data_IF_958971694494
#
_entry.id   IF_958971694494
#
_cell.length_a   1.000
_cell.length_b   1.000
_cell.length_c   1.000
_cell.angle_alpha   90.00
_cell.angle_beta   90.00
_cell.angle_gamma   90.00
#
_symmetry.space_group_name_H-M   'P 1'
#
loop_
_entity.id
_entity.type
_entity.pdbx_description
1 polymer ?
#
# COMPACT_ATOMS: atom_id res chain seq x y z
N UNK A 1 10.77 -14.01 -20.19
CA UNK A 1 10.36 -12.93 -20.35
C UNK A 1 11.10 -11.84 -18.92
N UNK A 2 11.36 -11.42 -18.76
CA UNK A 2 11.66 -10.50 -17.33
C UNK A 2 10.51 -10.09 -17.06
N UNK A 3 10.23 -10.77 -15.46
CA UNK A 3 9.13 -10.41 -14.80
C UNK A 3 8.24 -9.04 -14.70
N UNK A 4 6.83 -8.75 -14.46
CA UNK A 4 6.43 -7.44 -14.45
C UNK A 4 5.93 -6.63 -13.36
N UNK A 5 6.60 -7.64 -12.29
CA UNK A 5 6.77 -7.10 -10.57
C UNK A 5 8.15 -7.69 -10.71
N UNK A 6 8.47 -7.00 -9.53
CA UNK A 6 10.19 -7.43 -9.29
C UNK A 6 10.04 -7.62 -7.87
N UNK A 7 10.42 -8.35 -6.89
CA UNK A 7 10.96 -8.37 -5.66
C UNK A 7 12.17 -8.71 -5.35
N UNK A 8 12.50 -8.01 -4.16
CA UNK A 8 13.70 -7.92 -3.50
C UNK A 8 13.58 -7.79 -1.85
N UNK A 9 14.14 -8.63 -1.35
CA UNK A 9 13.88 -8.78 0.37
C UNK A 9 15.63 -8.81 0.63
N UNK A 10 15.44 -7.22 1.37
CA UNK A 10 16.67 -6.89 2.48
C UNK A 10 15.89 -6.63 3.68
N UNK A 11 17.01 -6.99 4.48
CA UNK A 11 17.35 -6.61 5.84
C UNK A 11 15.54 -6.42 6.38
N UNK A 12 14.45 -7.61 6.16
CA UNK A 12 12.98 -7.50 6.44
C UNK A 12 12.03 -6.48 6.06
N UNK A 13 13.17 -6.06 5.03
CA UNK A 13 11.99 -5.04 4.38
C UNK A 13 11.90 -5.60 2.41
N UNK A 14 10.55 -5.84 2.04
CA UNK A 14 10.57 -6.36 0.80
C UNK A 14 10.04 -5.15 0.08
N UNK A 15 11.15 -5.23 -1.13
CA UNK A 15 10.67 -4.34 -2.15
C UNK A 15 10.36 -4.86 -3.28
N UNK A 16 9.04 -3.86 -3.52
CA UNK A 16 7.76 -4.91 -4.83
C UNK A 16 8.20 -2.91 -5.88
N UNK A 17 8.72 -3.92 -7.04
CA UNK A 17 9.02 -2.80 -7.95
C UNK A 17 7.83 -3.54 -9.36
N UNK A 18 6.77 -2.50 -9.81
CA UNK A 18 6.68 -2.94 -10.74
C UNK A 18 7.18 -2.06 -12.23
N UNK A 19 7.32 -3.17 -12.82
CA UNK A 19 8.34 -3.47 -14.05
C UNK A 19 7.58 -3.72 -15.32
N UNK A 20 7.44 -2.75 -16.12
CA UNK A 20 6.83 -2.29 -17.34
C UNK A 20 6.77 -0.92 -18.12
N UNK A 21 7.94 -0.93 -17.38
CA UNK A 21 8.15 1.31 -17.35
C UNK A 21 7.48 1.57 -18.57
N UNK A 22 7.93 0.69 -19.84
CA UNK A 22 7.73 0.84 -21.39
C UNK A 22 6.11 1.47 -21.84
N UNK A 23 5.03 0.77 -20.80
CA UNK A 23 3.60 0.72 -20.48
C UNK A 23 2.82 1.23 -19.55
N UNK A 24 3.92 2.16 -18.50
CA UNK A 24 3.76 3.03 -17.63
C UNK A 24 3.39 2.24 -16.85
N UNK A 25 3.83 1.12 -16.49
CA UNK A 25 3.39 0.03 -15.56
C UNK A 25 1.96 -0.07 -14.95
N UNK A 26 1.30 -0.50 -16.69
CA UNK A 26 -0.17 -0.81 -17.13
C UNK A 26 -0.24 -1.95 -16.43
N UNK A 27 -1.22 -2.79 -15.69
CA UNK A 27 -1.37 -3.43 -15.31
C UNK A 27 -2.05 -4.62 -16.03
N UNK A 28 -1.40 -5.88 -16.22
CA UNK A 28 -1.72 -6.71 -17.55
C UNK A 28 -1.67 -8.48 -16.55
N UNK A 29 -1.91 -9.48 -16.98
CA UNK A 29 -2.27 -10.99 -16.34
C UNK A 29 -0.73 -11.23 -15.86
N UNK A 30 0.23 -10.56 -16.65
CA UNK A 30 1.41 -11.16 -16.06
C UNK A 30 1.83 -10.27 -14.78
N UNK A 31 1.49 -9.28 -14.80
CA UNK A 31 1.73 -8.23 -13.66
C UNK A 31 0.82 -8.50 -12.58
N UNK A 32 -0.55 -9.09 -12.57
CA UNK A 32 -1.41 -9.72 -11.62
C UNK A 32 -0.82 -10.78 -10.91
N UNK A 33 -0.11 -11.60 -11.73
CA UNK A 33 -0.14 -13.07 -11.90
C UNK A 33 1.25 -12.83 -10.77
N UNK A 34 2.11 -12.03 -10.89
CA UNK A 34 4.10 -11.65 -10.19
C UNK A 34 3.42 -10.84 -9.09
N UNK A 35 2.11 -9.86 -9.12
CA UNK A 35 1.91 -9.32 -7.56
C UNK A 35 1.04 -10.42 -6.63
N UNK A 36 0.66 -11.47 -6.98
CA UNK A 36 0.16 -12.51 -6.22
C UNK A 36 0.90 -13.08 -5.93
N UNK A 37 2.00 -13.39 -6.59
CA UNK A 37 2.97 -14.63 -6.04
C UNK A 37 4.28 -13.82 -5.25
N UNK A 38 4.30 -12.44 -5.55
CA UNK A 38 5.37 -11.77 -4.73
C UNK A 38 4.77 -11.30 -2.99
N UNK A 39 3.20 -10.97 -2.93
CA UNK A 39 2.49 -10.56 -1.63
C UNK A 39 1.93 -11.97 -1.31
N UNK A 40 1.73 -13.35 -1.75
CA UNK A 40 1.60 -14.42 -1.30
C UNK A 40 3.08 -14.79 0.02
N UNK A 41 4.09 -14.80 -1.40
CA UNK A 41 5.32 -14.93 -0.03
C UNK A 41 5.37 -13.80 1.17
N UNK A 42 5.08 -12.36 0.65
CA UNK A 42 5.40 -11.51 1.46
C UNK A 42 4.90 -11.76 3.03
N UNK A 43 3.53 -12.20 2.71
CA UNK A 43 2.14 -12.56 3.60
C UNK A 43 2.82 -13.61 4.69
N UNK A 44 3.61 -14.81 3.77
CA UNK A 44 3.83 -16.09 4.55
C UNK A 44 5.20 -16.43 4.59
N UNK A 45 5.60 -15.12 4.59
CA UNK A 45 7.25 -14.94 4.79
C UNK A 45 7.50 -14.19 6.35
N UNK A 46 7.87 -15.10 7.54
CA UNK A 46 7.94 -13.86 8.59
C UNK A 46 9.33 -13.44 9.21
N UNK A 47 9.91 -13.71 7.82
CA UNK A 47 11.53 -12.60 8.16
C UNK A 47 11.04 -11.11 6.99
N UNK A 48 9.99 -11.38 6.86
CA UNK A 48 9.60 -9.88 5.77
C UNK A 48 8.52 -8.95 6.76
N UNK A 49 9.19 -7.63 7.20
CA UNK A 49 8.17 -7.49 7.98
C UNK A 49 7.71 -6.06 7.51
N UNK A 50 7.85 -5.49 6.67
CA UNK A 50 7.73 -4.37 5.88
C UNK A 50 7.94 -3.89 4.47
N UNK A 51 6.51 -3.54 3.67
CA UNK A 51 6.84 -3.67 2.23
C UNK A 51 6.93 -2.09 1.69
N UNK A 52 8.19 -1.99 0.86
CA UNK A 52 8.04 -0.87 -0.10
C UNK A 52 7.40 -1.27 -1.56
N UNK A 53 6.59 -0.58 -2.03
CA UNK A 53 6.10 -1.05 -3.26
C UNK A 53 6.43 0.37 -4.24
N UNK A 54 6.58 0.28 -5.63
CA UNK A 54 7.09 1.22 -6.61
C UNK A 54 7.14 0.99 -7.75
N UNK A 55 7.04 1.93 -9.07
CA UNK A 55 6.68 1.72 -10.06
C UNK A 55 8.83 2.11 -10.66
N UNK A 56 9.12 0.95 -11.57
CA UNK A 56 9.96 1.32 -12.61
C UNK A 56 9.53 2.51 -13.69
N UNK A 57 10.48 3.30 -13.64
CA UNK A 57 10.60 4.63 -14.80
C UNK A 57 9.95 5.82 -14.08
N UNK A 58 8.96 6.69 -15.15
CA UNK A 58 8.42 7.68 -15.04
C UNK A 58 7.07 7.58 -14.33
N UNK A 59 6.43 6.04 -14.03
CA UNK A 59 4.70 5.94 -13.47
C UNK A 59 5.26 5.08 -12.13
N UNK A 60 3.93 5.34 -11.65
CA UNK A 60 3.84 4.17 -10.53
C UNK A 60 3.28 2.96 -11.45
N UNK A 61 1.70 3.49 -11.41
CA UNK A 61 0.99 2.77 -12.45
C UNK A 61 0.08 3.57 -12.86
N UNK A 62 -0.24 3.05 -13.98
CA UNK A 62 -1.35 3.98 -15.23
C UNK A 62 -2.71 3.31 -15.18
N UNK A 63 -2.93 1.82 -14.41
CA UNK A 63 -4.16 1.05 -14.29
C UNK A 63 -4.03 -0.01 -15.39
N UNK A 64 -5.18 -0.65 -15.94
CA UNK A 64 -5.33 -1.68 -16.91
C UNK A 64 -4.97 -1.11 -17.72
N UNK A 65 -3.83 -2.31 -18.53
CA UNK A 65 -3.77 -2.40 -20.01
C UNK A 65 -4.97 -2.62 -21.21
N UNK A 66 -5.10 -1.17 -21.13
CA UNK A 66 -6.31 -1.32 -22.34
C UNK A 66 -6.00 -2.00 -23.81
N UNK A 67 -5.06 -2.04 -23.84
CA UNK A 67 -4.43 -2.30 -25.19
C UNK A 67 -4.41 -3.77 -25.21
N UNK A 68 -4.56 -4.93 -24.25
CA UNK A 68 -4.81 -6.11 -24.66
C UNK A 68 -6.38 -6.74 -24.69
N UNK A 69 -6.38 -7.62 -26.19
CA UNK A 69 -7.76 -8.22 -26.53
C UNK A 69 -8.95 -7.81 -25.89
N UNK A 70 -9.95 -7.12 -26.30
CA UNK A 70 -10.86 -7.12 -25.28
C UNK A 70 -11.69 -8.22 -25.50
N UNK A 71 -11.55 -9.43 -26.11
CA UNK A 71 -11.84 -10.92 -25.72
C UNK A 71 -10.75 -11.28 -24.83
N UNK A 72 -9.57 -10.93 -24.12
CA UNK A 72 -8.91 -11.78 -23.24
C UNK A 72 -9.46 -11.95 -21.94
N UNK A 73 -9.15 -12.78 -21.20
CA UNK A 73 -9.61 -12.69 -20.20
C UNK A 73 -8.73 -11.76 -19.07
N UNK A 74 -9.49 -11.02 -18.17
CA UNK A 74 -8.53 -10.10 -17.32
C UNK A 74 -8.31 -10.37 -15.88
N UNK A 75 -7.13 -10.66 -15.66
CA UNK A 75 -7.23 -11.15 -14.24
C UNK A 75 -8.21 -10.21 -13.52
N UNK A 76 -8.59 -10.48 -12.31
CA UNK A 76 -9.37 -9.20 -11.27
C UNK A 76 -8.55 -9.13 -10.12
N UNK A 77 -8.37 -7.78 -10.86
CA UNK A 77 -7.81 -6.82 -9.87
C UNK A 77 -8.00 -6.67 -8.54
N UNK A 78 -9.44 -6.62 -8.55
CA UNK A 78 -10.76 -6.58 -7.32
C UNK A 78 -10.26 -7.30 -6.24
N UNK A 79 -9.46 -8.97 -6.99
CA UNK A 79 -9.24 -9.97 -5.74
C UNK A 79 -7.89 -9.39 -5.35
N UNK A 80 -7.16 -8.55 -5.59
CA UNK A 80 -5.92 -7.98 -5.49
C UNK A 80 -6.15 -7.32 -4.20
N UNK A 81 -6.98 -6.37 -4.35
CA UNK A 81 -7.07 -5.55 -3.69
C UNK A 81 -8.04 -5.83 -2.50
N UNK A 82 -8.83 -7.28 -2.61
CA UNK A 82 -9.25 -7.67 -1.41
C UNK A 82 -8.09 -8.23 -0.44
N UNK A 83 -6.88 -8.93 -1.48
CA UNK A 83 -6.17 -9.82 -0.78
C UNK A 83 -5.19 -8.78 -0.15
N UNK A 84 -4.46 -7.36 -1.00
CA UNK A 84 -3.63 -6.70 0.09
C UNK A 84 -4.65 -5.54 0.97
N UNK A 85 -5.85 -5.91 1.10
CA UNK A 85 -6.97 -5.38 2.27
C UNK A 85 -6.59 -5.98 3.61
N UNK A 86 -6.40 -7.20 3.11
CA UNK A 86 -5.88 -8.27 4.65
C UNK A 86 -4.63 -8.97 4.50
N UNK A 87 -3.68 -7.84 3.96
CA UNK A 87 -2.55 -7.90 3.89
C UNK A 87 -2.15 -7.42 5.68
N UNK A 88 -1.84 -7.78 6.52
CA UNK A 88 -0.99 -6.95 8.03
C UNK A 88 0.08 -6.89 8.42
N UNK A 89 1.08 -7.20 7.36
CA UNK A 89 1.93 -6.25 7.25
C UNK A 89 1.88 -4.80 6.53
N UNK A 90 2.70 -3.89 7.31
CA UNK A 90 2.75 -2.37 6.74
C UNK A 90 3.42 -2.65 4.97
N UNK A 91 2.65 -1.40 4.24
CA UNK A 91 3.18 -1.26 2.66
C UNK A 91 3.41 0.08 2.97
N UNK A 92 4.37 0.55 2.65
CA UNK A 92 4.40 1.91 1.93
C UNK A 92 4.69 1.92 0.68
N UNK A 93 4.14 2.92 -0.28
CA UNK A 93 3.66 3.26 -1.43
C UNK A 93 4.57 4.57 -1.92
N UNK A 94 5.84 4.42 -2.51
CA UNK A 94 6.37 5.00 -2.84
C UNK A 94 6.14 5.80 -4.49
N UNK A 95 5.50 6.87 -4.14
CA UNK A 95 4.56 7.16 -5.99
C UNK A 95 5.38 7.90 -6.70
N UNK A 96 6.33 7.73 -7.22
CA UNK A 96 7.45 8.00 -8.51
C UNK A 96 7.09 8.75 -9.61
N UNK A 97 5.55 8.69 -10.09
CA UNK A 97 4.87 9.59 -11.10
C UNK A 97 3.63 9.33 -11.49
N UNK A 98 3.04 9.21 -12.65
CA UNK A 98 1.83 8.46 -12.97
C UNK A 98 0.67 7.51 -12.12
N UNK A 99 0.11 7.83 -11.29
CA UNK A 99 -0.60 7.17 -10.59
C UNK A 99 -2.07 7.01 -10.70
N UNK A 100 -2.73 6.50 -11.48
CA UNK A 100 -3.79 6.48 -12.16
C UNK A 100 -4.61 5.09 -12.16
N UNK A 101 -6.19 5.52 -12.07
CA UNK A 101 -7.19 4.24 -12.29
C UNK A 101 -6.71 3.42 -10.86
N UNK A 102 -6.66 1.96 -11.58
CA UNK A 102 -5.95 1.18 -10.50
C UNK A 102 -5.08 1.09 -10.06
N UNK A 103 -3.87 1.62 -10.12
CA UNK A 103 -3.02 2.22 -9.63
C UNK A 103 -3.05 2.97 -8.50
N UNK A 104 -3.93 4.27 -8.55
CA UNK A 104 -4.66 4.70 -7.67
C UNK A 104 -5.41 4.04 -6.06
N UNK A 105 -5.64 2.76 -6.94
CA UNK A 105 -6.52 1.44 -6.33
C UNK A 105 -5.43 1.05 -5.08
N UNK A 106 -4.37 0.52 -5.72
CA UNK A 106 -2.94 0.06 -4.83
C UNK A 106 -2.26 1.07 -3.90
N UNK A 107 -2.33 2.15 -4.94
CA UNK A 107 -1.47 3.21 -3.59
C UNK A 107 -2.26 3.34 -2.22
N UNK A 108 -3.36 3.56 -2.86
CA UNK A 108 -4.26 4.09 -1.40
C UNK A 108 -4.52 2.55 -0.84
N UNK A 109 -4.57 1.79 -0.85
CA UNK A 109 -4.57 0.13 0.45
C UNK A 109 -3.24 -0.17 0.18
N UNK A 110 -2.26 0.56 0.18
CA UNK A 110 -0.91 0.96 0.75
C UNK A 110 -1.36 1.62 2.25
N UNK A 111 -0.60 1.41 3.03
CA UNK A 111 -0.66 1.70 4.37
C UNK A 111 -0.49 3.14 4.69
N UNK A 112 0.80 3.79 4.06
CA UNK A 112 1.83 4.89 3.79
C UNK A 112 1.67 5.38 2.74
N UNK A 113 1.49 6.45 2.25
CA UNK A 113 2.03 6.85 0.95
C UNK A 113 2.68 7.80 0.86
N UNK A 114 3.84 8.03 -0.11
CA UNK A 114 4.70 9.08 -0.05
C UNK A 114 5.06 9.44 -1.80
N UNK A 115 4.93 10.42 -2.08
CA UNK A 115 4.44 10.76 -3.19
C UNK A 115 5.58 11.58 -3.56
N UNK A 116 6.43 11.52 -5.12
CA UNK A 116 7.39 12.13 -5.49
C UNK A 116 6.63 13.60 -5.70
N UNK A 117 7.67 15.13 -6.14
CA UNK A 117 6.50 16.28 -6.31
C UNK A 117 5.55 15.98 -7.42
N UNK A 118 7.08 15.50 -8.62
CA UNK A 118 6.20 15.26 -10.15
C UNK A 118 5.21 14.21 -10.09
N UNK A 119 4.32 13.51 -9.14
CA UNK A 119 3.43 12.85 -8.78
C UNK A 119 2.31 13.25 -9.43
N UNK A 120 1.50 12.45 -9.92
CA UNK A 120 0.03 12.93 -10.55
C UNK A 120 -0.75 11.67 -10.33
N UNK A 121 -1.91 11.95 -9.93
CA UNK A 121 -3.04 11.12 -9.33
C UNK A 121 -4.37 11.06 -10.42
N UNK A 122 -5.38 10.31 -10.52
CA UNK A 122 -6.68 10.54 -11.30
C UNK A 122 -7.20 9.14 -11.39
N UNK A 123 -8.54 9.26 -11.71
CA UNK A 123 -9.32 8.18 -12.14
C UNK A 123 -9.96 9.05 -13.77
N UNK A 124 -9.13 8.74 -15.31
CA UNK A 124 -9.68 9.16 -16.17
C UNK A 124 -10.55 8.32 -16.94
N UNK A 125 -10.91 7.06 -16.06
CA UNK A 125 -11.75 6.22 -17.03
C UNK A 125 -13.23 6.84 -17.56
N UNK A 126 -13.69 7.94 -16.70
CA UNK A 126 -14.46 8.43 -17.41
C UNK A 126 -15.03 9.38 -19.26
N UNK A 127 -13.63 10.01 -18.74
CA UNK A 127 -13.60 10.50 -20.37
C UNK A 127 -13.79 9.44 -21.59
N UNK A 128 -13.45 8.28 -21.04
CA UNK A 128 -13.37 7.12 -22.54
C UNK A 128 -15.44 6.15 -22.00
N UNK A 129 -15.97 6.77 -20.90
CA UNK A 129 -16.89 6.08 -20.99
C UNK A 129 -17.24 4.59 -19.95
N UNK A 130 -15.87 4.59 -19.39
CA UNK A 130 -15.81 3.53 -18.20
C UNK A 130 -15.84 4.10 -17.53
N UNK A 131 -16.88 3.48 -16.18
CA UNK A 131 -17.50 3.46 -14.71
C UNK A 131 -15.91 2.85 -14.02
N UNK A 132 -15.56 3.47 -13.18
CA UNK A 132 -14.49 3.51 -12.00
C UNK A 132 -14.84 2.11 -10.87
N UNK A 133 -14.03 1.36 -10.66
CA UNK A 133 -14.34 1.12 -9.09
C UNK A 133 -13.92 1.09 -8.65
N UNK A 134 -12.18 1.06 -8.59
CA UNK A 134 -11.21 1.93 -7.33
C UNK A 134 -11.32 2.99 -7.19
N UNK A 135 -11.99 3.92 -7.50
CA UNK A 135 -12.71 5.06 -7.65
C UNK A 135 -13.75 5.22 -6.59
N UNK A 136 -14.37 5.11 -6.82
CA UNK A 136 -15.89 4.57 -5.77
C UNK A 136 -16.03 3.88 -4.86
N UNK A 137 -15.17 2.75 -4.74
CA UNK A 137 -15.22 1.49 -3.45
C UNK A 137 -13.98 2.69 -2.93
N UNK A 138 -12.58 3.10 -3.23
CA UNK A 138 -11.61 3.21 -2.20
C UNK A 138 -11.12 4.98 -2.15
N UNK A 139 -11.06 5.73 -2.78
CA UNK A 139 -10.85 7.27 -3.33
C UNK A 139 -12.38 7.99 -2.40
N UNK A 140 -13.22 7.48 -2.47
CA UNK A 140 -14.25 8.06 -1.80
C UNK A 140 -14.45 7.84 -0.23
N UNK A 141 -13.70 6.69 0.16
CA UNK A 141 -13.17 6.77 1.71
C UNK A 141 -11.93 7.24 2.23
N UNK A 142 -11.12 7.31 1.35
CA UNK A 142 -9.77 8.36 2.15
C UNK A 142 -10.22 9.78 1.98
N UNK A 143 -10.38 10.20 1.05
CA UNK A 143 -10.62 11.58 1.12
C UNK A 143 -12.32 12.22 1.13
N UNK A 144 -12.19 13.66 1.32
CA UNK A 144 -13.88 13.95 1.90
C UNK A 144 -14.82 13.68 0.47
N UNK A 145 -15.66 13.54 0.55
CA UNK A 145 -16.69 12.53 -0.94
C UNK A 145 -17.06 13.93 -1.96
N UNK A 146 -16.95 14.86 -1.93
CA UNK A 146 -16.78 16.23 -2.48
C UNK A 146 -15.86 16.39 -3.74
N UNK A 147 -14.31 15.91 -3.12
CA UNK A 147 -13.26 16.17 -3.95
C UNK A 147 -13.37 15.33 -4.73
N UNK A 148 -13.83 13.67 -3.84
CA UNK A 148 -13.23 12.38 -4.73
C UNK A 148 -14.53 12.41 -5.68
N UNK A 149 -15.42 13.10 -5.51
CA UNK A 149 -16.38 12.92 -6.87
C UNK A 149 -16.05 14.22 -7.48
N UNK A 150 -15.23 15.14 -7.66
CA UNK A 150 -14.74 16.07 -8.49
C UNK A 150 -13.40 15.79 -9.51
N UNK A 151 -12.95 14.27 -8.93
CA UNK A 151 -11.44 14.18 -9.51
C UNK A 151 -12.54 13.29 -10.23
N UNK A 152 -13.20 11.83 -9.99
CA UNK A 152 -13.99 10.92 -10.18
C UNK A 152 -15.05 11.57 -12.09
N UNK A 153 -15.54 12.41 -11.65
CA UNK A 153 -16.23 13.06 -12.82
C UNK A 153 -15.72 14.03 -13.55
N UNK A 154 -14.63 14.86 -13.59
CA UNK A 154 -14.28 15.39 -14.64
C UNK A 154 -12.96 14.29 -15.17
N UNK A 155 -12.51 13.35 -14.30
CA UNK A 155 -11.61 12.73 -15.23
C UNK A 155 -10.15 13.51 -14.84
N UNK A 156 -9.80 14.73 -14.15
CA UNK A 156 -9.17 15.18 -14.53
C UNK A 156 -7.94 14.66 -12.99
N UNK A 157 -6.46 14.98 -13.76
CA UNK A 157 -5.38 14.56 -12.52
C UNK A 157 -5.38 16.17 -11.24
N UNK A 158 -5.04 15.36 -10.43
CA UNK A 158 -4.20 16.02 -9.15
C UNK A 158 -2.78 15.82 -8.84
N UNK A 159 -2.06 17.08 -8.72
CA UNK A 159 -0.89 16.83 -8.10
C UNK A 159 -0.49 16.22 -6.63
N UNK A 160 0.84 16.08 -6.83
CA UNK A 160 1.17 15.58 -5.48
C UNK A 160 0.71 16.31 -4.43
N UNK A 161 0.45 17.63 -4.75
CA UNK A 161 0.29 18.53 -3.02
C UNK A 161 -0.75 18.89 -2.98
N UNK A 162 -1.53 18.75 -4.25
CA UNK A 162 -3.03 18.57 -3.98
C UNK A 162 -3.45 17.52 -3.45
N UNK A 163 -3.18 15.96 -3.70
CA UNK A 163 -2.98 15.09 -2.96
C UNK A 163 -2.88 14.84 -1.71
N UNK A 164 -1.63 15.49 -1.26
CA UNK A 164 -1.02 15.81 0.49
C UNK A 164 -2.07 16.49 1.02
N UNK A 165 -2.50 17.99 0.46
CA UNK A 165 -3.75 18.45 0.96
C UNK A 165 -4.94 17.80 1.43
N UNK A 166 -5.76 16.47 0.42
CA UNK A 166 -6.83 16.11 0.12
C UNK A 166 -6.59 14.82 1.46
N UNK A 167 -5.56 14.63 2.04
CA UNK A 167 -5.05 13.28 2.48
C UNK A 167 -4.22 11.99 1.98
N UNK A 168 -4.12 12.11 0.44
CA UNK A 168 -4.62 10.65 0.02
C UNK A 168 -2.90 10.35 0.14
N UNK A 169 -2.33 11.49 0.25
CA UNK A 169 -0.66 11.12 0.66
C UNK A 169 -0.08 11.30 2.14
N UNK A 170 0.93 11.11 2.63
CA UNK A 170 1.28 11.88 3.91
C UNK A 170 2.58 12.78 3.48
N UNK A 171 3.21 12.32 2.20
CA UNK A 171 4.57 13.13 2.34
C UNK A 171 4.71 13.63 0.98
N UNK A 172 5.29 14.83 0.92
CA UNK A 172 5.83 14.86 -0.52
C UNK A 172 7.31 15.77 -0.78
N UNK A 173 8.44 14.61 -1.32
CA UNK A 173 9.67 14.73 -1.25
C UNK A 173 10.04 14.80 -2.78
N UNK A 174 10.97 15.65 -3.10
CA UNK A 174 11.72 16.15 -4.19
C UNK A 174 12.11 14.31 -4.96
N UNK A 175 11.85 14.20 -6.44
CA UNK A 175 12.00 12.89 -7.17
C UNK A 175 13.39 11.52 -6.66
N UNK A 176 14.59 12.42 -6.26
CA UNK A 176 15.74 11.83 -6.08
C UNK A 176 15.51 11.34 -4.81
N UNK A 177 14.75 12.12 -3.72
CA UNK A 177 14.98 11.19 -2.65
C UNK A 177 14.06 10.63 -2.10
N UNK A 178 13.13 10.19 -2.79
CA UNK A 178 11.82 9.36 -3.06
C UNK A 178 11.83 8.06 -2.47
N UNK A 179 12.68 7.24 -2.82
CA UNK A 179 13.00 5.96 -2.50
C UNK A 179 13.78 5.78 -1.97
N UNK A 180 14.72 7.01 -1.16
CA UNK A 180 15.56 6.84 0.11
C UNK A 180 14.66 7.04 1.39
N UNK A 181 13.73 8.11 1.28
CA UNK A 181 12.51 8.59 2.38
C UNK A 181 12.07 7.30 2.80
N UNK A 182 11.01 6.25 1.95
CA UNK A 182 10.32 5.69 1.85
C UNK A 182 11.03 4.24 2.67
N UNK A 183 12.41 4.29 2.26
CA UNK A 183 13.38 3.08 3.04
C UNK A 183 13.59 2.96 4.41
N UNK A 184 13.95 5.09 4.61
CA UNK A 184 14.08 5.55 6.12
C UNK A 184 13.16 5.20 6.46
N UNK A 185 11.68 5.03 6.56
CA UNK A 185 10.09 4.76 7.22
C UNK A 185 9.95 3.18 6.94
N UNK A 186 11.07 2.58 6.18
CA UNK A 186 10.70 1.43 6.59
C UNK A 186 11.73 0.62 7.43
N UNK A 187 12.86 1.20 7.07
CA UNK A 187 13.95 0.96 8.20
C UNK A 187 13.24 1.33 10.00
N UNK A 188 13.05 2.39 9.56
CA UNK A 188 12.77 2.96 11.10
C UNK A 188 11.63 1.83 11.42
N UNK A 189 10.69 1.32 11.16
CA UNK A 189 9.70 0.71 11.56
C UNK A 189 10.50 -0.85 11.84
N UNK A 190 11.33 -1.53 11.04
CA UNK A 190 12.05 -2.74 11.22
C UNK A 190 12.96 -2.27 12.47
N UNK A 191 13.71 -1.39 12.57
CA UNK A 191 14.64 -1.08 13.94
C UNK A 191 13.66 -0.96 14.92
N UNK A 192 13.05 -0.04 14.97
CA UNK A 192 12.44 0.21 16.27
C UNK A 192 10.90 -0.06 17.00
N UNK A 193 10.14 -0.97 15.92
CA UNK A 193 8.81 -1.39 16.40
C UNK A 193 8.42 -2.63 16.48
N UNK A 194 7.83 -3.53 17.20
CA UNK A 194 7.87 -4.81 17.12
C UNK A 194 7.11 -5.45 16.14
N UNK A 195 6.86 -6.34 15.09
CA UNK A 195 6.46 -6.81 14.01
C UNK A 195 4.57 -6.80 14.20
N UNK A 196 4.83 -8.26 15.35
CA UNK A 196 3.41 -8.63 15.63
C UNK A 196 2.49 -7.51 16.24
N UNK A 197 2.91 -6.44 17.24
CA UNK A 197 2.89 -5.45 17.61
C UNK A 197 1.90 -4.28 16.28
N UNK A 198 2.87 -4.44 15.40
CA UNK A 198 2.34 -3.35 14.00
C UNK A 198 1.55 -3.73 13.22
N UNK A 199 1.05 -5.61 12.90
CA UNK A 199 0.38 -5.70 12.07
C UNK A 199 -0.60 -5.93 12.93
N UNK A 200 -1.35 -5.77 14.33
CA UNK A 200 -2.57 -6.17 15.20
C UNK A 200 -2.72 -4.65 15.31
N UNK A 201 -1.61 -3.79 15.05
CA UNK A 201 -2.62 -2.59 15.13
C UNK A 201 -2.84 -1.85 14.18
N UNK A 202 -2.42 -2.20 12.52
CA UNK A 202 -2.82 -2.44 11.20
C UNK A 202 -4.51 -3.08 11.48
N UNK A 203 -4.61 -4.64 11.73
CA UNK A 203 -5.69 -5.20 11.31
C UNK A 203 -6.54 -4.59 12.59
N UNK A 204 -6.30 -4.23 13.91
CA UNK A 204 -7.24 -3.80 14.17
C UNK A 204 -8.11 -2.55 13.88
N UNK A 205 -7.12 -1.21 12.92
CA UNK A 205 -7.66 -0.28 12.37
C UNK A 205 -8.64 -0.85 11.39
N UNK A 206 -8.25 -1.21 10.58
CA UNK A 206 -8.91 -1.46 9.15
C UNK A 206 -10.33 -2.35 9.43
N UNK A 207 -9.95 -3.70 10.62
CA UNK A 207 -11.36 -4.30 10.65
C UNK A 207 -12.33 -3.34 11.31
N UNK A 208 -11.89 -2.59 12.44
CA UNK A 208 -12.40 -1.69 12.63
C UNK A 208 -13.36 -0.58 12.29
N UNK A 209 -13.15 -0.47 11.02
CA UNK A 209 -13.39 0.38 10.15
C UNK A 209 -14.93 0.39 10.18
N UNK A 210 -15.21 -1.15 9.56
CA UNK A 210 -16.98 -1.31 9.42
C UNK A 210 -17.17 -1.44 10.78
N UNK A 211 -17.34 -1.33 11.77
CA UNK A 211 -17.65 -1.43 13.15
C UNK A 211 -18.16 -0.45 13.56
N UNK A 212 -19.73 0.03 13.73
CA UNK A 212 -20.49 1.16 14.28
C UNK A 212 -19.72 1.24 15.66
N UNK A 213 -20.68 0.32 16.64
CA UNK A 213 -20.39 0.49 17.84
C UNK A 213 -19.09 0.12 18.42
N UNK A 214 -19.32 1.28 19.23
CA UNK A 214 -17.37 0.93 19.82
C UNK A 214 -17.18 0.48 21.10
N UNK A 215 -18.34 0.08 21.54
CA UNK A 215 -17.65 -1.50 22.11
C UNK A 215 -17.51 -2.54 21.47
N UNK A 216 -18.09 -2.79 20.72
CA UNK A 216 -17.61 -3.99 19.87
C UNK A 216 -16.36 -3.61 19.02
N UNK A 217 -16.24 -2.57 18.63
CA UNK A 217 -14.72 -2.34 17.95
C UNK A 217 -13.83 -2.43 19.22
N UNK A 218 -14.29 -2.08 20.19
CA UNK A 218 -12.80 -2.07 21.35
C UNK A 218 -12.81 -3.73 21.69
N UNK A 219 -13.66 -4.45 21.75
CA UNK A 219 -13.67 -6.04 21.58
C UNK A 219 -13.29 -6.54 20.79
N UNK A 220 -13.18 -6.27 19.63
CA UNK A 220 -12.62 -6.53 18.33
C UNK A 220 -10.77 -6.23 18.38
N UNK A 221 -10.07 -4.60 18.52
CA UNK A 221 -9.08 -4.73 19.15
C UNK A 221 -8.53 -5.54 20.37
N UNK A 222 -9.50 -5.61 21.46
CA UNK A 222 -8.69 -6.96 22.11
C UNK A 222 -8.29 -7.77 22.00
N UNK A 223 -9.25 -8.72 21.11
CA UNK A 223 -9.48 -9.76 20.59
C UNK A 223 -7.66 -10.36 19.97
N UNK A 224 -7.69 -9.06 19.20
CA UNK A 224 -6.07 -9.06 18.11
C UNK A 224 -4.98 -8.59 18.93
N UNK A 225 -4.94 -7.56 19.97
CA UNK A 225 -3.84 -7.08 20.75
C UNK A 225 -3.33 -8.07 21.64
N UNK A 226 -4.81 -8.47 22.60
CA UNK A 226 -3.97 -9.46 24.12
C UNK A 226 -2.94 -10.30 23.40
N UNK A 227 -3.30 -11.32 22.89
CA UNK A 227 -2.16 -12.25 22.47
C UNK A 227 -0.97 -12.05 21.98
N UNK A 228 -0.90 -10.57 21.33
CA UNK A 228 0.69 -9.91 20.79
C UNK A 228 1.20 -9.65 22.34
N UNK A 229 0.37 -9.57 23.33
CA UNK A 229 1.30 -9.00 24.35
C UNK A 229 1.80 -9.91 25.21
N UNK A 230 1.70 -11.55 24.68
CA UNK A 230 2.01 -12.48 25.45
C UNK A 230 3.10 -13.16 24.40
N UNK A 231 3.95 -12.40 23.91
CA UNK A 231 4.93 -12.71 22.32
C UNK A 231 6.27 -12.58 23.45
N UNK A 232 7.05 -12.95 22.81
CA UNK A 232 8.55 -12.72 22.97
C UNK A 232 9.01 -11.04 23.17
N UNK A 233 7.98 -11.18 21.81
CA UNK A 233 9.24 -9.34 21.44
C UNK A 233 8.04 -8.16 22.87
N UNK A 234 6.92 -8.55 23.08
CA UNK A 234 6.26 -8.40 24.27
C UNK A 234 7.56 -7.68 25.49
N UNK A 235 7.62 -9.20 25.74
CA UNK A 235 8.99 -9.02 27.12
C UNK A 235 10.26 -8.31 26.57
N UNK A 236 10.45 -8.69 25.65
CA UNK A 236 11.79 -8.28 25.02
C UNK A 236 12.02 -6.38 25.58
N UNK A 237 10.63 -6.12 24.64
CA UNK A 237 10.09 -4.37 24.94
C UNK A 237 9.97 -4.11 26.21
N UNK A 238 9.50 -4.60 27.17
CA UNK A 238 9.15 -4.34 28.46
C UNK A 238 10.15 -4.17 29.28
N UNK A 239 11.25 -5.05 29.17
CA UNK A 239 12.43 -5.45 29.59
C UNK A 239 13.49 -4.51 29.42
N UNK A 240 13.70 -4.03 28.03
CA UNK A 240 14.43 -3.42 27.01
C UNK A 240 14.49 -1.95 27.89
N UNK A 241 12.80 -1.51 27.89
CA UNK A 241 12.60 -0.42 28.12
C UNK A 241 12.70 -0.16 29.80
N UNK A 242 12.62 -1.42 30.72
CA UNK A 242 13.54 -1.47 32.40
C UNK A 242 14.97 -1.03 32.01
N UNK A 243 15.71 -1.22 31.27
CA UNK A 243 16.89 -1.38 31.06
C UNK A 243 17.34 -0.22 30.40
N UNK A 244 16.43 0.21 29.81
CA UNK A 244 16.93 1.58 28.81
C UNK A 244 18.12 1.52 27.89
N UNK A 245 17.84 0.47 27.00
CA UNK A 245 18.52 0.02 26.03
C UNK A 245 17.43 0.05 24.99
N UNK A 246 18.12 -0.60 23.66
CA UNK A 246 17.34 -0.48 22.71
C UNK A 246 16.60 -1.92 21.98
N UNK A 247 15.37 -2.18 21.98
CA UNK A 247 14.60 -3.42 22.12
C UNK A 247 15.29 -4.20 20.73
N UNK A 248 15.43 -5.76 20.88
CA UNK A 248 15.63 -6.76 19.76
C UNK A 248 14.70 -7.78 19.65
N UNK A 249 13.56 -6.96 18.63
CA UNK A 249 12.73 -7.96 18.20
C UNK A 249 12.75 -8.88 17.25
N UNK A 250 11.99 -10.15 17.52
CA UNK A 250 12.27 -11.10 16.40
C UNK A 250 10.83 -11.35 15.60
N UNK A 251 9.81 -10.77 15.79
CA UNK A 251 8.67 -11.23 15.23
C UNK A 251 7.93 -12.46 16.49
N UNK A 252 8.13 -12.71 17.34
CA UNK A 252 7.56 -14.43 17.79
C UNK A 252 7.10 -13.61 19.10
#
# INVERSE_FOLDING_TARGET
>A
MANAALIEVRDKVAYVTLNRPEKLNAINNDMLGDLFEAFTEIRDNPDIWVVVLTGAGRAFCTGHDLVMGRNEPRGDTDDFYVFLSNLWKPVIAAVNGYCLAQGGGLALLSDIRIASEDAEFGWPQVKRGIASISGPTILSHYIPMGAALKILFTGEFCSAQEAYRLGMVQEVVPQDELLERAEELARHIVDNCAPLAVQAIKESAITGMGISDFKTRVENSRRIAIPVGQSEDSDEGLTAFAEKRKPVFKGR
#
